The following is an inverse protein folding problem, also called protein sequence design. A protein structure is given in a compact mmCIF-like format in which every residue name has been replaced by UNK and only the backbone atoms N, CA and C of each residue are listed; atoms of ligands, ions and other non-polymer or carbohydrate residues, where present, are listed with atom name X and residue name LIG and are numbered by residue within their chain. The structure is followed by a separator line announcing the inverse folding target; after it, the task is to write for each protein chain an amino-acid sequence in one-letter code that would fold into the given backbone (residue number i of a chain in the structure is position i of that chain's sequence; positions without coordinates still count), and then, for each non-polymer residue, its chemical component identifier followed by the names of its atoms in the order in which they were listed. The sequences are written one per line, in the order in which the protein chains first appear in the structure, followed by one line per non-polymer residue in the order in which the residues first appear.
data_IF_427607457369
#
_entry.id   IF_427607457369
#
_cell.length_a   1.000
_cell.length_b   1.000
_cell.length_c   1.000
_cell.angle_alpha   90.00
_cell.angle_beta   90.00
_cell.angle_gamma   90.00
#
_symmetry.space_group_name_H-M   'P 1'
#
loop_
_entity.id
_entity.type
_entity.pdbx_description
1 polymer ?
#
# COMPACT_ATOMS: atom_id res chain seq x y z
N UNK A 1 -6.94 -17.86 16.11
CA UNK A 1 -8.16 -17.74 16.95
C UNK A 1 -9.24 -17.73 16.53
N UNK A 2 -10.05 -18.90 16.46
CA UNK A 2 -11.09 -18.86 15.79
C UNK A 2 -12.62 -18.63 16.23
N UNK A 3 -13.28 -17.95 15.57
CA UNK A 3 -14.96 -17.92 16.02
C UNK A 3 -15.91 -19.07 15.39
N UNK A 4 -14.62 -20.58 15.78
CA UNK A 4 -15.70 -21.87 16.20
C UNK A 4 -16.76 -21.92 16.83
N UNK A 5 -16.61 -21.01 17.90
CA UNK A 5 -18.08 -20.85 18.99
C UNK A 5 -19.09 -19.86 19.10
N UNK A 6 -18.71 -18.85 17.84
CA UNK A 6 -20.20 -18.08 17.21
C UNK A 6 -21.05 -18.59 17.02
N UNK A 7 -22.18 -18.65 17.62
CA UNK A 7 -23.67 -19.32 16.27
C UNK A 7 -23.68 -18.35 14.54
N UNK A 8 -23.95 -19.42 14.00
CA UNK A 8 -24.02 -18.77 13.05
C UNK A 8 -25.18 -17.97 12.80
N UNK A 9 -26.10 -17.68 13.43
CA UNK A 9 -27.14 -16.68 13.49
C UNK A 9 -26.64 -15.42 13.94
N UNK A 10 -26.01 -15.40 15.29
CA UNK A 10 -25.05 -14.28 15.70
C UNK A 10 -24.04 -13.76 15.10
N UNK A 11 -23.31 -14.53 14.05
CA UNK A 11 -22.15 -13.96 13.29
C UNK A 11 -22.79 -13.24 11.82
N UNK A 12 -24.29 -13.94 11.07
CA UNK A 12 -24.77 -13.57 10.13
C UNK A 12 -25.07 -12.23 10.64
N UNK A 13 -25.96 -11.69 11.79
CA UNK A 13 -26.46 -10.63 11.88
C UNK A 13 -24.96 -9.22 12.58
N UNK A 14 -24.13 -10.21 13.05
CA UNK A 14 -22.93 -9.14 13.18
C UNK A 14 -22.84 -8.15 11.63
N UNK A 15 -22.19 -9.08 10.62
CA UNK A 15 -22.28 -8.81 9.31
C UNK A 15 -23.12 -8.07 8.42
N UNK A 16 -24.23 -8.45 8.91
CA UNK A 16 -25.48 -7.47 8.51
C UNK A 16 -25.36 -6.62 8.95
N UNK A 17 -25.08 -6.11 9.62
CA UNK A 17 -24.91 -4.91 10.40
C UNK A 17 -23.83 -3.87 10.30
N UNK A 18 -22.28 -4.81 10.09
CA UNK A 18 -20.87 -3.93 10.10
C UNK A 18 -20.97 -4.08 8.43
N UNK A 19 -21.89 -4.45 7.51
CA UNK A 19 -21.10 -4.26 6.11
C UNK A 19 -20.86 -3.04 5.66
N UNK A 20 -19.73 -2.70 5.30
CA UNK A 20 -19.58 -1.05 4.99
C UNK A 20 -19.54 -0.46 5.66
N UNK A 21 -19.83 -0.31 6.71
CA UNK A 21 -20.06 1.03 7.67
C UNK A 21 -19.14 1.04 9.18
N UNK A 22 -18.63 1.96 10.14
CA UNK A 22 -18.50 1.96 11.46
C UNK A 22 -20.29 1.55 11.69
N UNK A 23 -20.13 0.60 12.96
CA UNK A 23 -21.47 0.22 13.68
C UNK A 23 -21.44 0.47 15.21
N UNK A 24 -22.14 0.45 15.79
CA UNK A 24 -22.43 0.93 17.30
C UNK A 24 -22.66 -0.54 17.68
N UNK A 25 -22.39 -0.67 18.95
CA UNK A 25 -22.41 -1.80 19.49
C UNK A 25 -23.70 -2.62 19.71
N UNK A 26 -24.56 -1.69 20.03
CA UNK A 26 -26.34 -2.12 20.39
C UNK A 26 -26.45 -3.08 19.09
N UNK A 27 -26.24 -2.60 17.76
CA UNK A 27 -27.24 -3.48 16.73
C UNK A 27 -26.00 -4.50 16.55
N UNK A 28 -24.79 -4.21 15.98
CA UNK A 28 -23.96 -5.48 15.78
C UNK A 28 -23.87 -6.64 16.78
N UNK A 29 -23.63 -6.63 17.62
CA UNK A 29 -24.09 -7.84 18.68
C UNK A 29 -25.13 -8.06 19.78
N UNK A 30 -26.26 -7.47 18.99
CA UNK A 30 -27.32 -7.61 19.70
C UNK A 30 -27.54 -9.36 19.99
N UNK A 31 -28.00 -10.14 20.78
CA UNK A 31 -28.51 -11.24 21.77
C UNK A 31 -26.91 -12.14 21.54
N UNK A 32 -25.69 -11.92 21.44
CA UNK A 32 -25.03 -12.37 21.57
C UNK A 32 -23.78 -12.69 23.12
N UNK A 33 -23.97 -13.34 23.63
CA UNK A 33 -23.30 -13.85 24.87
C UNK A 33 -21.90 -12.98 25.07
N UNK A 34 -21.28 -13.28 26.48
CA UNK A 34 -19.91 -12.40 26.48
C UNK A 34 -18.85 -12.73 25.67
N UNK A 35 -18.95 -14.48 25.57
CA UNK A 35 -17.40 -14.93 24.33
C UNK A 35 -18.05 -15.00 23.29
N UNK A 36 -19.51 -14.70 22.80
CA UNK A 36 -19.10 -14.48 21.33
C UNK A 36 -18.97 -12.76 21.22
N UNK A 37 -19.87 -11.95 22.01
CA UNK A 37 -19.50 -10.41 21.60
C UNK A 37 -17.36 -10.40 21.49
N UNK A 38 -16.83 -10.82 22.60
CA UNK A 38 -15.38 -10.96 22.77
C UNK A 38 -15.19 -11.49 21.70
N UNK A 39 -15.28 -12.56 20.78
CA UNK A 39 -14.67 -12.94 19.51
C UNK A 39 -15.01 -11.75 18.47
N UNK A 40 -16.27 -11.07 18.37
CA UNK A 40 -16.66 -10.53 17.22
C UNK A 40 -16.00 -9.30 17.74
N UNK A 41 -15.37 -8.81 18.68
CA UNK A 41 -15.20 -7.28 18.97
C UNK A 41 -13.45 -7.69 18.40
N UNK A 42 -13.28 -8.73 18.50
CA UNK A 42 -11.32 -8.79 17.94
C UNK A 42 -11.40 -9.30 16.54
N UNK A 43 -12.59 -9.22 15.58
CA UNK A 43 -12.85 -8.78 14.40
C UNK A 43 -11.93 -7.36 14.01
N UNK A 44 -12.73 -6.59 14.75
CA UNK A 44 -11.99 -4.80 14.48
C UNK A 44 -11.14 -4.40 15.87
N UNK A 45 -10.47 -5.33 16.72
CA UNK A 45 -9.33 -4.98 17.35
C UNK A 45 -8.96 -5.98 18.19
N UNK A 46 -7.66 -6.90 17.39
CA UNK A 46 -7.43 -8.21 17.29
C UNK A 46 -6.49 -8.48 18.74
N UNK A 47 -5.99 -7.23 19.47
CA UNK A 47 -5.15 -7.44 20.28
C UNK A 47 -6.02 -6.93 22.08
N UNK A 48 -7.18 -7.10 21.79
CA UNK A 48 -8.65 -6.18 22.66
C UNK A 48 -8.43 -7.71 24.04
N UNK A 49 -8.15 -7.12 25.07
CA UNK A 49 -8.20 -8.02 25.98
C UNK A 49 -9.94 -8.72 26.42
N UNK A 50 -10.10 -9.33 27.38
CA UNK A 50 -11.36 -9.75 27.46
C UNK A 50 -11.94 -8.51 28.74
N UNK A 51 -11.34 -8.02 28.84
CA UNK A 51 -11.48 -7.12 30.75
C UNK A 51 -11.69 -5.79 29.49
N UNK A 52 -11.00 -5.35 28.72
CA UNK A 52 -10.78 -4.08 28.06
C UNK A 52 -12.16 -4.51 27.12
N UNK A 53 -12.44 -5.39 26.79
CA UNK A 53 -13.89 -5.75 25.42
C UNK A 53 -15.43 -5.37 26.34
N UNK A 54 -14.96 -6.00 28.05
CA UNK A 54 -16.66 -5.89 28.97
C UNK A 54 -16.44 -4.40 29.30
N UNK A 55 -15.17 -3.76 29.76
CA UNK A 55 -15.76 -2.56 30.30
C UNK A 55 -15.86 -1.21 29.15
N UNK A 56 -15.69 -1.40 28.08
CA UNK A 56 -16.53 -1.03 27.12
C UNK A 56 -17.23 -1.34 26.15
N UNK A 57 -17.56 -2.10 26.33
CA UNK A 57 -19.17 -2.56 26.16
C UNK A 57 -20.23 -1.70 26.79
N UNK A 58 -21.07 -1.37 25.50
CA UNK A 58 -22.55 -0.83 26.00
C UNK A 58 -23.32 -1.48 26.73
N UNK A 59 -23.20 -2.49 26.91
CA UNK A 59 -24.09 -3.97 27.65
C UNK A 59 -23.97 -3.68 29.08
N UNK A 60 -24.74 -3.15 30.18
CA UNK A 60 -24.42 -3.15 31.68
C UNK A 60 -24.02 -4.51 32.24
N UNK A 61 -24.45 -5.40 31.88
CA UNK A 61 -24.15 -6.75 32.14
C UNK A 61 -22.76 -7.57 31.89
N UNK A 62 -22.49 -6.92 30.84
CA UNK A 62 -21.31 -7.38 30.43
C UNK A 62 -19.90 -6.33 31.05
N UNK A 63 -20.41 -5.03 30.96
CA UNK A 63 -19.26 -4.45 32.34
C UNK A 63 -19.19 -4.87 33.16
N UNK A 64 -20.26 -5.39 34.01
CA UNK A 64 -19.50 -6.04 35.44
C UNK A 64 -19.13 -6.92 35.40
N UNK A 65 -18.83 -7.70 34.35
CA UNK A 65 -17.92 -8.34 34.30
C UNK A 65 -16.25 -8.03 34.47
N UNK A 66 -15.85 -7.50 34.02
CA UNK A 66 -14.66 -6.42 33.84
C UNK A 66 -13.85 -6.01 35.38
N UNK A 67 -15.21 -6.14 36.38
CA UNK A 67 -14.35 -6.29 37.53
C UNK A 67 -14.06 -7.63 38.28
N UNK A 68 -14.46 -8.14 37.60
CA UNK A 68 -14.15 -10.02 38.21
C UNK A 68 -12.82 -10.51 36.80
N UNK A 69 -12.38 -9.75 36.40
CA UNK A 69 -11.32 -9.76 35.37
C UNK A 69 -9.87 -9.60 35.46
N UNK A 70 -8.84 -10.53 35.34
CA UNK A 70 -7.36 -9.72 35.53
C UNK A 70 -7.14 -8.24 35.15
N UNK A 71 -6.57 -7.86 35.78
CA UNK A 71 -6.28 -6.46 34.67
C UNK A 71 -4.96 -6.83 33.48
N UNK A 72 -5.36 -5.94 32.56
CA UNK A 72 -4.62 -5.89 31.68
C UNK A 72 -3.48 -6.00 31.83
N UNK A 73 -2.52 -6.92 31.04
CA UNK A 73 -1.10 -6.05 30.95
C UNK A 73 -0.72 -4.92 30.51
N UNK A 74 0.25 -4.38 31.16
CA UNK A 74 0.35 -2.96 30.91
C UNK A 74 0.68 -2.87 29.73
N UNK A 75 0.35 -1.19 28.57
CA UNK A 75 0.70 -1.69 27.59
C UNK A 75 1.82 -0.92 27.32
N UNK A 76 2.59 -2.03 26.29
CA UNK A 76 3.85 -2.13 25.87
C UNK A 76 3.80 -0.63 25.18
N UNK A 77 3.78 0.07 25.59
CA UNK A 77 4.13 1.64 24.78
C UNK A 77 6.03 1.61 24.25
N UNK A 78 6.38 0.77 23.25
CA UNK A 78 7.99 0.45 23.24
C UNK A 78 8.79 2.11 23.08
N UNK A 79 9.57 2.19 24.39
CA UNK A 79 10.59 2.83 24.19
C UNK A 79 11.23 2.47 23.10
N UNK A 80 11.50 3.14 21.87
CA UNK A 80 12.28 2.30 21.12
C UNK A 80 13.95 3.15 21.42
N UNK A 81 14.78 2.06 21.57
CA UNK A 81 16.27 2.16 21.93
C UNK A 81 17.00 2.80 20.70
N UNK A 82 17.99 3.31 21.24
CA UNK A 82 19.31 4.02 19.98
C UNK A 82 18.32 4.61 19.06
N UNK A 83 16.82 5.14 19.07
CA UNK A 83 16.45 6.14 18.33
C UNK A 83 17.15 6.98 17.73
N UNK A 84 17.30 7.63 16.18
CA UNK A 84 17.97 9.07 15.72
C UNK A 84 16.78 9.61 14.89
N UNK A 85 16.42 10.75 15.59
CA UNK A 85 15.38 11.63 14.05
C UNK A 85 16.20 12.28 13.63
N UNK A 86 16.04 12.48 12.35
CA UNK A 86 16.70 13.69 11.18
C UNK A 86 15.44 14.48 11.05
N UNK A 87 15.26 15.85 11.05
CA UNK A 87 14.23 16.04 10.01
C UNK A 87 14.36 17.31 9.61
N UNK A 88 13.72 18.20 8.51
CA UNK A 88 13.16 19.31 7.40
C UNK A 88 14.76 19.88 7.27
N UNK A 89 15.47 19.17 6.68
CA UNK A 89 16.78 19.27 6.17
C UNK A 89 16.29 19.44 4.79
N UNK A 90 17.36 20.21 3.60
CA UNK A 90 17.35 20.45 2.44
C UNK A 90 17.97 19.49 2.01
N UNK A 91 19.03 19.00 2.18
CA UNK A 91 19.75 18.19 1.93
C UNK A 91 20.48 17.27 3.15
N UNK A 92 20.68 15.84 2.70
CA UNK A 92 21.32 15.20 3.82
C UNK A 92 22.41 13.98 2.98
N UNK A 93 23.45 14.03 3.58
CA UNK A 93 24.09 13.15 3.65
C UNK A 93 24.72 12.57 4.12
N UNK A 94 24.72 11.08 3.77
CA UNK A 94 24.28 9.94 5.02
C UNK A 94 25.39 9.40 5.35
N UNK A 95 26.19 9.11 5.27
CA UNK A 95 27.67 8.81 5.17
C UNK A 95 28.63 10.27 6.31
N UNK A 96 28.54 11.27 6.38
CA UNK A 96 28.76 12.35 7.21
C UNK A 96 27.83 12.93 8.19
N UNK A 97 26.24 12.18 7.88
CA UNK A 97 25.24 12.51 9.15
C UNK A 97 25.92 12.15 10.34
N UNK A 98 25.32 12.79 11.39
CA UNK A 98 25.78 12.94 12.80
C UNK A 98 24.48 11.61 13.71
N UNK A 99 24.78 10.13 13.05
CA UNK A 99 24.26 9.25 13.69
C UNK A 99 24.83 8.27 13.93
N UNK A 100 24.76 7.49 14.89
CA UNK A 100 25.36 7.23 15.93
C UNK A 100 25.48 5.83 15.25
N UNK A 101 26.69 4.51 15.45
CA UNK A 101 26.78 3.47 14.66
C UNK A 101 25.40 2.26 15.69
N UNK A 102 25.65 2.79 17.08
CA UNK A 102 24.43 1.67 17.76
C UNK A 102 23.05 2.26 17.40
N UNK A 103 22.91 2.93 16.65
CA UNK A 103 21.52 3.68 15.84
C UNK A 103 20.77 2.18 15.03
N UNK A 104 19.54 1.95 15.95
CA UNK A 104 18.36 0.42 15.61
C UNK A 104 17.39 0.93 14.78
N UNK A 105 16.80 2.55 15.18
CA UNK A 105 15.95 3.21 14.87
C UNK A 105 15.64 4.64 13.99
N UNK A 106 15.90 4.08 12.54
CA UNK A 106 16.15 5.61 11.69
C UNK A 106 14.89 6.11 11.51
N UNK A 107 14.87 7.42 11.84
CA UNK A 107 13.72 8.21 10.88
C UNK A 107 13.78 9.39 10.24
N UNK A 108 13.46 9.60 8.67
CA UNK A 108 14.30 10.77 8.36
C UNK A 108 12.41 11.02 7.68
N UNK A 109 12.84 12.66 7.83
CA UNK A 109 11.53 13.32 8.12
C UNK A 109 11.62 14.57 7.01
N UNK A 110 10.93 14.98 6.25
CA UNK A 110 11.14 16.05 5.42
C UNK A 110 12.25 16.39 4.80
N UNK A 111 12.94 15.71 4.19
CA UNK A 111 14.31 15.72 3.55
C UNK A 111 14.26 15.76 1.86
N UNK A 112 14.51 16.70 1.48
CA UNK A 112 14.26 17.18 -0.21
C UNK A 112 15.68 16.21 -0.67
N UNK A 113 16.36 15.99 -0.84
CA UNK A 113 17.66 15.18 -1.47
C UNK A 113 18.41 14.46 -0.13
N UNK A 114 18.58 13.06 -0.31
CA UNK A 114 19.07 12.41 0.73
C UNK A 114 20.09 11.66 -0.21
N UNK A 115 21.46 11.89 0.07
CA UNK A 115 23.15 11.37 -0.81
C UNK A 115 23.69 10.49 0.51
N UNK A 116 24.67 9.60 -0.06
CA UNK A 116 25.50 8.94 0.34
C UNK A 116 25.33 7.30 1.13
N UNK A 117 23.53 7.24 0.60
CA UNK A 117 22.93 6.02 0.88
C UNK A 117 23.87 4.88 1.63
N UNK A 118 25.67 4.76 0.87
CA UNK A 118 26.59 3.85 1.62
C UNK A 118 26.38 4.04 3.23
N UNK A 119 26.16 5.43 3.83
CA UNK A 119 26.13 5.63 5.32
C UNK A 119 25.45 4.88 5.84
N UNK A 120 24.28 4.05 5.24
CA UNK A 120 23.74 3.01 6.21
C UNK A 120 24.55 2.09 6.70
N UNK A 121 25.26 1.38 5.72
CA UNK A 121 26.32 -0.09 6.38
C UNK A 121 26.91 0.26 7.64
N UNK A 122 26.96 1.70 7.90
CA UNK A 122 27.72 1.48 9.41
C UNK A 122 27.02 1.17 10.22
N UNK A 123 25.76 1.25 9.95
CA UNK A 123 24.57 0.32 11.08
C UNK A 123 24.59 -1.03 10.70
N UNK A 124 24.66 -1.91 11.66
CA UNK A 124 24.70 -3.31 11.54
C UNK A 124 23.71 -3.90 11.18
N UNK A 125 22.28 -3.73 11.92
CA UNK A 125 20.85 -3.91 11.86
C UNK A 125 19.81 -2.75 12.05
N UNK A 126 19.08 -2.20 11.39
CA UNK A 126 17.52 -1.74 11.38
C UNK A 126 16.86 -2.22 12.01
N UNK A 127 16.18 -2.18 13.19
CA UNK A 127 14.81 -2.56 13.58
C UNK A 127 13.59 -1.79 13.13
N UNK A 128 13.94 -0.67 12.94
CA UNK A 128 13.25 0.42 12.26
C UNK A 128 13.98 1.43 11.09
N UNK A 129 13.37 1.62 9.82
CA UNK A 129 13.97 2.41 8.82
C UNK A 129 12.47 3.30 8.37
N UNK A 130 12.54 4.43 9.06
CA UNK A 130 11.48 5.05 8.63
C UNK A 130 11.52 6.01 7.63
N UNK A 131 11.19 6.50 6.50
CA UNK A 131 10.96 7.89 5.62
C UNK A 131 9.53 8.17 5.66
N UNK A 132 9.63 9.91 5.72
CA UNK A 132 8.37 10.48 5.27
C UNK A 132 8.57 11.44 4.82
N UNK A 133 7.94 12.17 3.34
CA UNK A 133 8.02 13.31 2.65
C UNK A 133 9.84 13.42 2.31
N UNK A 134 10.22 12.50 1.80
CA UNK A 134 12.03 12.49 1.36
C UNK A 134 11.78 12.11 -0.01
N UNK A 135 12.44 13.21 -0.65
CA UNK A 135 13.25 13.09 -2.40
C UNK A 135 15.09 12.18 -1.96
N UNK A 136 15.23 11.77 -2.79
CA UNK A 136 16.46 10.98 -3.13
C UNK A 136 17.55 11.76 -4.21
N UNK A 137 18.78 11.63 -4.29
CA UNK A 137 19.70 11.77 -5.09
C UNK A 137 19.83 10.76 -6.04
N UNK A 138 19.90 11.02 -7.55
CA UNK A 138 20.17 9.95 -8.32
C UNK A 138 21.42 8.86 -8.18
N UNK A 139 21.74 7.69 -7.41
CA UNK A 139 22.55 7.00 -6.64
C UNK A 139 22.35 5.67 -7.14
N UNK A 140 23.66 5.10 -7.38
CA UNK A 140 23.37 3.32 -7.27
C UNK A 140 22.75 2.73 -6.27
N UNK A 141 21.81 1.84 -5.90
CA UNK A 141 21.63 1.46 -5.23
C UNK A 141 22.29 0.03 -4.14
N UNK A 142 22.24 0.15 -3.19
CA UNK A 142 23.32 -0.68 -2.17
C UNK A 142 23.06 -2.03 -2.62
N UNK A 143 24.38 -2.27 -3.06
CA UNK A 143 24.57 -3.86 -2.89
C UNK A 143 26.15 -4.34 -2.24
N UNK A 144 25.82 -5.30 -1.26
CA UNK A 144 24.60 -6.03 -0.81
C UNK A 144 23.31 -5.16 -0.05
N UNK A 145 22.16 -5.09 0.19
CA UNK A 145 21.46 -4.31 0.92
C UNK A 145 21.77 -4.39 2.55
N UNK A 146 20.93 -3.49 3.40
CA UNK A 146 21.16 -3.24 4.68
C UNK A 146 20.01 -3.80 4.90
N UNK A 147 20.06 -4.91 5.83
CA UNK A 147 18.85 -5.60 6.57
C UNK A 147 18.02 -4.43 7.86
N UNK A 148 16.86 -4.62 7.41
CA UNK A 148 15.86 -4.24 7.97
C UNK A 148 14.64 -4.92 8.35
N UNK A 149 14.18 -5.04 9.74
CA UNK A 149 13.15 -5.77 10.04
C UNK A 149 11.60 -4.81 9.97
N UNK A 150 12.09 -3.69 9.61
CA UNK A 150 10.63 -2.90 9.50
C UNK A 150 10.89 -1.71 8.54
N UNK A 151 10.64 -1.41 7.29
CA UNK A 151 10.50 -0.21 6.39
C UNK A 151 9.72 0.36 6.21
N UNK A 152 9.11 1.39 6.80
CA UNK A 152 8.45 2.96 6.70
C UNK A 152 8.28 3.28 5.81
N UNK A 153 7.70 4.00 4.29
CA UNK A 153 7.76 5.07 3.54
C UNK A 153 6.50 5.66 3.48
N UNK A 154 6.23 7.01 3.52
CA UNK A 154 5.33 7.69 3.96
C UNK A 154 5.54 8.96 2.74
N UNK A 155 4.57 9.06 1.71
CA UNK A 155 4.39 10.24 0.77
C UNK A 155 5.87 10.31 0.55
N UNK A 156 6.77 9.44 0.30
CA UNK A 156 8.20 9.74 -0.54
C UNK A 156 7.88 10.35 -1.84
N UNK A 157 9.03 10.39 -2.43
CA UNK A 157 9.11 10.94 -3.72
C UNK A 157 9.60 9.21 -4.48
N UNK A 158 9.26 8.95 -5.40
CA UNK A 158 9.68 7.88 -6.29
C UNK A 158 10.71 7.73 -6.40
N UNK A 159 11.95 8.56 -6.85
CA UNK A 159 12.93 8.09 -6.41
C UNK A 159 14.08 7.16 -4.99
N UNK A 160 13.12 8.31 -4.44
CA UNK A 160 13.41 7.81 -3.02
C UNK A 160 13.04 6.49 -2.42
N UNK A 161 11.31 6.55 -2.62
CA UNK A 161 10.80 4.84 -2.74
C UNK A 161 11.68 3.13 -3.46
N UNK A 162 12.18 3.69 -4.51
CA UNK A 162 12.89 2.89 -5.14
C UNK A 162 14.31 2.91 -4.47
N UNK A 163 14.98 3.98 -4.36
CA UNK A 163 16.41 3.62 -3.46
C UNK A 163 16.50 2.65 -1.93
N UNK A 164 15.47 3.31 -1.46
CA UNK A 164 15.03 2.41 -0.16
C UNK A 164 14.75 1.26 -0.42
N UNK A 165 13.83 1.18 -1.49
CA UNK A 165 13.49 -0.72 -1.52
C UNK A 165 14.26 -1.48 -2.33
N UNK A 166 15.63 -1.17 -2.87
CA UNK A 166 16.21 -1.60 -3.93
C UNK A 166 17.96 -1.68 -3.43
N UNK A 167 18.10 -0.88 -1.51
CA UNK A 167 18.77 -0.75 -0.87
C UNK A 167 18.74 -1.37 0.43
N UNK A 168 17.79 -2.14 0.78
CA UNK A 168 17.00 -2.80 1.59
C UNK A 168 16.65 -4.29 1.80
N UNK A 169 17.04 -5.42 2.68
CA UNK A 169 16.40 -6.45 3.00
C UNK A 169 15.32 -6.53 3.80
N UNK A 170 13.99 -5.98 3.73
CA UNK A 170 13.06 -5.86 5.30
C UNK A 170 12.25 -7.06 5.05
N UNK A 171 12.00 -7.37 6.84
CA UNK A 171 11.11 -8.62 6.81
C UNK A 171 9.68 -7.89 6.59
N UNK A 172 9.33 -6.83 7.06
CA UNK A 172 8.19 -5.65 7.03
C UNK A 172 8.37 -4.77 6.02
N UNK A 173 7.43 -4.19 4.80
CA UNK A 173 6.92 -3.36 4.56
C UNK A 173 5.88 -2.39 4.50
N UNK A 174 5.92 -1.24 4.84
CA UNK A 174 5.44 -0.10 4.53
C UNK A 174 5.30 0.62 3.99
N UNK A 175 4.21 1.09 2.83
CA UNK A 175 3.91 2.06 2.01
C UNK A 175 3.14 2.94 2.04
N UNK A 176 2.70 3.97 2.31
CA UNK A 176 1.56 4.90 2.37
C UNK A 176 1.69 6.11 1.67
N UNK A 177 1.33 6.05 0.48
CA UNK A 177 1.30 7.21 -0.34
C UNK A 177 0.15 7.88 -0.61
N UNK A 178 -0.09 9.15 -0.44
CA UNK A 178 -1.59 9.92 -0.57
C UNK A 178 -1.59 10.52 -2.00
N UNK A 179 -0.49 10.58 -2.80
CA UNK A 179 -0.16 11.15 -4.36
C UNK A 179 -0.62 10.12 -5.19
N UNK A 180 -1.38 10.79 -6.27
CA UNK A 180 -1.49 9.39 -7.06
C UNK A 180 -0.32 8.73 -8.48
N UNK A 181 0.85 8.78 -7.40
CA UNK A 181 1.97 7.81 -8.43
C UNK A 181 1.90 6.68 -8.61
N UNK A 182 1.85 5.98 -9.79
CA UNK A 182 2.29 4.12 -9.79
C UNK A 182 3.28 3.72 -8.64
N UNK A 183 2.93 2.65 -8.34
CA UNK A 183 4.29 1.78 -7.94
C UNK A 183 4.10 0.49 -8.50
N UNK A 184 5.69 0.48 -8.69
CA UNK A 184 6.38 -0.97 -9.80
C UNK A 184 6.17 -1.42 -7.93
N UNK A 185 6.04 -2.89 -8.00
CA UNK A 185 5.99 -3.31 -6.91
C UNK A 185 7.14 -4.41 -7.34
N UNK A 186 7.88 -4.61 -8.90
CA UNK A 186 8.92 -5.19 -9.11
C UNK A 186 10.51 -4.45 -8.09
N UNK A 187 10.35 -3.72 -7.69
CA UNK A 187 11.08 -3.23 -6.48
C UNK A 187 11.49 -3.78 -5.58
N UNK A 188 10.12 -4.51 -5.38
CA UNK A 188 10.67 -5.91 -4.27
C UNK A 188 11.67 -7.09 -4.46
N UNK A 189 12.36 -7.12 -5.65
CA UNK A 189 12.82 -8.18 -5.76
C UNK A 189 13.93 -8.20 -5.46
N UNK A 190 14.38 -9.69 -4.62
CA UNK A 190 15.57 -9.53 -3.84
C UNK A 190 15.30 -9.62 -2.18
N UNK A 191 13.99 -9.32 -1.82
CA UNK A 191 13.36 -9.46 -0.52
C UNK A 191 13.24 -10.69 0.05
N UNK A 192 14.52 -11.25 0.22
CA UNK A 192 14.42 -12.88 0.61
C UNK A 192 13.43 -12.70 1.87
N UNK A 193 13.17 -11.91 2.77
CA UNK A 193 12.94 -11.99 4.03
C UNK A 193 11.43 -11.87 4.12
N UNK A 194 10.88 -10.92 3.33
CA UNK A 194 9.72 -10.14 3.44
C UNK A 194 8.27 -11.25 3.77
N UNK A 195 7.76 -11.30 5.26
CA UNK A 195 6.65 -11.86 5.45
C UNK A 195 5.54 -10.88 5.62
N UNK A 196 5.56 -9.68 5.83
CA UNK A 196 4.14 -8.33 5.30
C UNK A 196 4.59 -7.29 4.85
N UNK A 197 3.54 -7.42 4.32
CA UNK A 197 3.62 -5.70 2.57
C UNK A 197 2.29 -5.35 3.10
N UNK A 198 2.45 -4.17 3.38
CA UNK A 198 1.36 -2.98 3.58
C UNK A 198 1.59 -2.21 2.72
N UNK A 199 0.56 -1.69 1.43
CA UNK A 199 0.55 -0.57 0.47
C UNK A 199 -1.15 -0.22 0.70
N UNK A 200 -0.23 1.31 0.86
CA UNK A 200 -1.81 2.25 0.45
C UNK A 200 -1.26 3.04 -0.65
N UNK A 201 -1.67 2.82 -1.79
CA UNK A 201 -1.20 3.91 -3.04
C UNK A 201 -2.27 3.78 -3.95
N UNK A 202 -2.53 4.73 -5.21
CA UNK A 202 -3.82 4.54 -5.59
C UNK A 202 -3.84 3.67 -6.96
N UNK A 203 -2.43 2.93 -7.76
CA UNK A 203 -1.82 2.29 -8.56
C UNK A 203 -1.29 1.76 -8.79
N UNK A 204 -0.93 0.28 -8.37
CA UNK A 204 -0.15 -0.66 -8.41
C UNK A 204 0.28 -1.26 -9.36
N UNK A 205 1.71 -1.63 -9.99
CA UNK A 205 1.49 -2.76 -10.92
C UNK A 205 3.63 -3.49 -10.85
N UNK A 206 3.18 -4.33 -11.23
CA UNK A 206 4.37 -5.13 -11.59
C UNK A 206 4.16 -6.55 -10.61
N UNK A 207 2.95 -7.13 -10.01
CA UNK A 207 2.05 -7.51 -9.23
C UNK A 207 2.78 -9.05 -9.04
N UNK A 208 3.54 -9.28 -9.77
CA UNK A 208 4.13 -10.52 -10.49
C UNK A 208 5.42 -11.19 -9.78
N UNK A 209 6.08 -10.00 -8.83
CA UNK A 209 7.41 -10.46 -8.08
C UNK A 209 6.33 -10.92 -6.46
N UNK A 210 5.25 -10.87 -6.49
CA UNK A 210 4.70 -11.13 -5.35
C UNK A 210 4.43 -12.75 -5.32
N UNK A 211 4.39 -13.47 -6.06
CA UNK A 211 4.44 -14.84 -6.25
C UNK A 211 5.23 -15.44 -5.91
N UNK A 212 7.01 -14.69 -5.83
CA UNK A 212 8.18 -15.48 -5.14
C UNK A 212 8.36 -15.18 -3.41
N UNK A 213 7.59 -14.12 -3.45
CA UNK A 213 7.92 -13.28 -1.82
C UNK A 213 7.35 -14.54 -0.58
N UNK A 214 8.00 -14.42 0.59
CA UNK A 214 7.36 -15.50 1.60
C UNK A 214 6.27 -14.79 2.63
N UNK A 215 5.42 -14.14 1.71
CA UNK A 215 4.39 -13.51 2.26
C UNK A 215 3.34 -14.19 3.63
N UNK A 216 3.47 -13.65 4.81
CA UNK A 216 2.26 -14.18 5.66
C UNK A 216 1.20 -12.95 5.53
N UNK A 217 1.13 -11.89 5.43
CA UNK A 217 0.53 -10.90 5.18
C UNK A 217 0.39 -9.78 4.69
N UNK A 218 -0.44 -9.85 3.95
CA UNK A 218 -0.55 -9.12 2.30
C UNK A 218 -1.40 -7.75 2.90
N UNK A 219 -1.85 -6.42 2.49
CA UNK A 219 -2.69 -5.53 2.37
C UNK A 219 -1.82 -4.40 1.27
N UNK A 220 -2.81 -4.71 -0.18
CA UNK A 220 -2.93 -4.12 -1.29
C UNK A 220 -4.48 -2.82 -1.08
N UNK A 221 -3.92 -1.59 -1.53
CA UNK A 221 -5.02 -0.78 -2.20
C UNK A 221 -4.50 -0.39 -3.35
N UNK A 222 -5.15 -0.29 -4.36
CA UNK A 222 -5.16 0.06 -5.73
C UNK A 222 -4.71 -0.64 -6.68
N UNK A 223 -5.42 -2.09 -6.32
CA UNK A 223 -5.23 -3.09 -7.44
C UNK A 223 -6.40 -3.17 -7.89
N UNK A 224 -6.13 -3.84 -9.28
CA UNK A 224 -7.76 -4.54 -9.60
C UNK A 224 -7.90 -5.72 -9.22
N UNK A 225 -9.03 -6.26 -9.01
CA UNK A 225 -9.42 -7.72 -8.55
C UNK A 225 -9.72 -8.63 -10.36
N UNK A 226 -8.71 -9.33 -10.56
CA UNK A 226 -8.67 -10.78 -11.40
C UNK A 226 -7.78 -11.57 -11.25
N UNK A 227 -7.10 -12.10 -12.51
CA UNK A 227 -6.41 -13.08 -12.68
C UNK A 227 -5.40 -13.40 -12.32
N UNK A 228 -4.73 -12.15 -12.37
CA UNK A 228 -3.20 -11.62 -11.61
C UNK A 228 -3.24 -11.73 -9.59
N UNK A 229 -4.23 -11.06 -9.09
CA UNK A 229 -4.10 -11.15 -7.99
C UNK A 229 -3.99 -12.29 -7.25
N UNK A 230 -5.65 -13.19 -8.35
CA UNK A 230 -5.87 -14.52 -7.86
C UNK A 230 -4.41 -15.45 -7.77
N UNK A 231 -3.83 -14.90 -9.12
CA UNK A 231 -2.85 -16.28 -9.22
C UNK A 231 -1.60 -15.89 -8.02
N UNK A 232 -1.62 -14.44 -8.05
CA UNK A 232 -0.81 -14.10 -6.77
C UNK A 232 -0.83 -15.08 -5.29
N UNK A 233 -2.68 -14.86 -4.82
CA UNK A 233 -2.82 -15.84 -3.88
C UNK A 233 -3.09 -16.99 -3.90
N UNK A 234 -3.07 -17.68 -5.40
CA UNK A 234 -3.16 -19.21 -5.29
C UNK A 234 -1.49 -19.77 -4.92
N UNK A 235 -0.56 -19.27 -5.02
CA UNK A 235 1.02 -19.35 -5.30
C UNK A 235 1.60 -19.02 -3.35
N UNK A 236 0.46 -18.16 -2.65
CA UNK A 236 0.70 -18.08 -1.55
C UNK A 236 0.10 -18.85 -0.07
N UNK A 237 -1.14 -19.43 -1.05
CA UNK A 237 -2.17 -19.88 0.05
C UNK A 237 -1.95 -20.68 0.84
N UNK A 238 -0.45 -21.61 1.01
CA UNK A 238 -0.72 -22.33 2.14
C UNK A 238 0.56 -21.30 3.30
N UNK A 239 0.91 -20.04 2.83
CA UNK A 239 1.29 -18.87 3.99
C UNK A 239 1.01 -17.53 4.40
N UNK A 240 -0.42 -17.38 3.79
CA UNK A 240 -0.87 -16.74 3.84
C UNK A 240 -1.82 -15.99 4.90
N UNK A 241 -1.79 -16.09 6.27
CA UNK A 241 -2.72 -15.42 7.14
C UNK A 241 -3.53 -14.63 6.89
N UNK A 242 -2.75 -13.03 6.58
CA UNK A 242 -4.12 -11.94 6.90
C UNK A 242 -3.83 -11.41 5.40
N UNK A 243 -5.03 -11.09 4.56
CA UNK A 243 -4.93 -10.41 3.92
C UNK A 243 -5.81 -9.32 3.70
N UNK A 244 -5.49 -7.84 2.96
CA UNK A 244 -6.48 -6.96 2.66
C UNK A 244 -6.31 -6.14 1.33
N UNK A 245 -7.20 -6.82 0.42
CA UNK A 245 -7.84 -5.92 -0.93
C UNK A 245 -8.67 -5.28 -0.82
N UNK A 246 -8.02 -3.67 -1.05
CA UNK A 246 -8.87 -2.70 -0.81
C UNK A 246 -8.62 -2.13 -2.25
N UNK A 247 -9.27 -2.55 -3.57
CA UNK A 247 -9.93 -2.41 -4.85
C UNK A 247 -10.97 -1.21 -4.81
N UNK A 248 -10.72 -0.22 -5.93
CA UNK A 248 -11.82 0.84 -6.73
C UNK A 248 -12.76 0.06 -6.68
N UNK A 249 -12.75 -0.88 -7.76
CA UNK A 249 -13.73 -2.03 -8.03
C UNK A 249 -14.34 -3.34 -7.62
N UNK A 250 -15.37 -3.17 -7.51
CA UNK A 250 -16.35 -3.57 -6.90
C UNK A 250 -16.10 -5.43 -7.46
N UNK A 251 -16.19 -6.03 -6.80
CA UNK A 251 -15.59 -7.80 -6.18
C UNK A 251 -16.34 -8.39 -5.24
N UNK A 252 -16.58 -9.55 -5.67
CA UNK A 252 -17.22 -10.83 -4.99
C UNK A 252 -16.11 -11.59 -4.19
N UNK A 253 -16.52 -12.74 -3.31
CA UNK A 253 -15.64 -13.82 -2.69
C UNK A 253 -14.97 -14.89 -3.87
N UNK A 254 -15.58 -14.86 -5.41
CA UNK A 254 -15.55 -15.66 -5.95
C UNK A 254 -13.64 -15.21 -6.53
N UNK A 255 -13.53 -14.28 -6.16
CA UNK A 255 -11.94 -13.47 -6.41
C UNK A 255 -11.46 -14.51 -5.47
N UNK A 256 -11.15 -15.10 -4.56
CA UNK A 256 -10.21 -15.84 -3.31
C UNK A 256 -10.14 -17.15 -3.83
N UNK A 257 -8.96 -17.38 -4.09
CA UNK A 257 -8.87 -18.72 -4.26
C UNK A 257 -8.99 -19.82 -3.02
N UNK A 258 -8.52 -21.03 -2.63
CA UNK A 258 -8.65 -21.57 -1.56
C UNK A 258 -7.52 -21.02 -0.73
N UNK A 259 -7.59 -20.60 0.90
CA UNK A 259 -6.63 -20.15 1.21
C UNK A 259 -6.48 -20.44 3.01
N UNK A 260 -6.30 -21.79 3.20
CA UNK A 260 -6.25 -22.45 3.97
C UNK A 260 -5.83 -21.91 5.42
N UNK A 261 -4.89 -21.40 5.14
CA UNK A 261 -4.03 -20.92 6.28
C UNK A 261 -4.23 -18.91 7.33
N UNK A 262 -5.59 -18.63 5.64
CA UNK A 262 -6.29 -17.42 6.21
C UNK A 262 -6.95 -17.47 7.39
N UNK A 263 -6.65 -16.05 8.21
CA UNK A 263 -7.33 -16.03 9.55
C UNK A 263 -8.05 -14.38 9.86
N UNK A 264 -7.17 -13.74 9.01
CA UNK A 264 -8.70 -12.58 8.79
C UNK A 264 -8.18 -12.11 7.50
N UNK A 265 -9.60 -11.38 7.07
CA UNK A 265 -9.82 -10.85 5.63
C UNK A 265 -10.46 -9.34 5.97
N UNK A 266 -9.36 -8.31 4.97
CA UNK A 266 -10.42 -7.24 5.05
C UNK A 266 -10.84 -6.70 3.46
N UNK A 267 -11.86 -5.87 3.54
CA UNK A 267 -12.44 -6.08 1.60
C UNK A 267 -13.05 -5.31 1.90
N UNK A 268 -13.56 -3.75 0.87
CA UNK A 268 -14.74 -3.18 1.25
C UNK A 268 -15.79 -3.95 0.70
N UNK A 269 -17.07 -3.32 1.68
CA UNK A 269 -18.20 -3.63 1.32
C UNK A 269 -19.07 -3.00 0.93
N UNK A 270 -18.91 -3.77 -0.45
CA UNK A 270 -19.85 -2.96 -1.55
C UNK A 270 -20.90 -3.81 -1.63
N UNK A 271 -22.05 -2.84 -2.12
CA UNK A 271 -23.36 -3.43 -1.59
C UNK A 271 -24.26 -4.41 -2.91
N UNK A 272 -23.05 -4.50 -3.81
CA UNK A 272 -23.96 -5.36 -4.91
C UNK A 272 -23.61 -6.92 -4.69
N UNK A 273 -22.48 -7.24 -3.56
CA UNK A 273 -21.75 -8.09 -3.43
C UNK A 273 -22.31 -8.43 -1.80
N UNK A 274 -23.08 -7.69 -1.20
CA UNK A 274 -23.17 -7.88 -0.04
C UNK A 274 -23.63 -8.83 0.46
N UNK A 275 -24.54 -10.04 0.03
CA UNK A 275 -25.33 -11.01 0.24
C UNK A 275 -24.16 -12.03 0.37
N UNK A 276 -22.72 -12.12 -0.95
CA UNK A 276 -22.28 -12.87 -1.32
C UNK A 276 -21.17 -13.39 -0.59
N UNK A 277 -20.46 -11.98 0.26
CA UNK A 277 -19.86 -11.42 1.13
C UNK A 277 -20.16 -12.22 2.31
N UNK A 278 -21.30 -11.88 2.80
CA UNK A 278 -22.11 -12.67 4.01
C UNK A 278 -21.92 -14.17 4.14
N UNK A 279 -22.34 -14.43 3.13
CA UNK A 279 -22.48 -16.07 2.96
C UNK A 279 -21.28 -16.28 3.22
N UNK A 280 -20.39 -16.23 2.71
CA UNK A 280 -18.96 -16.51 2.41
C UNK A 280 -18.17 -16.54 3.90
N UNK A 281 -18.20 -14.98 4.51
CA UNK A 281 -17.59 -14.79 5.81
C UNK A 281 -18.72 -16.54 6.79
N UNK A 282 -19.62 -16.00 6.64
CA UNK A 282 -20.68 -17.37 7.67
C UNK A 282 -20.35 -18.58 7.61
N UNK A 283 -19.86 -19.15 6.11
CA UNK A 283 -19.33 -20.07 5.73
C UNK A 283 -17.61 -20.37 6.25
N UNK A 284 -17.01 -19.47 6.71
CA UNK A 284 -15.98 -19.77 6.85
C UNK A 284 -15.59 -18.77 8.83
N UNK A 285 -16.09 -19.20 9.26
CA UNK A 285 -16.39 -18.50 10.55
C UNK A 285 -15.12 -18.74 11.56
N UNK A 286 -14.15 -19.69 10.74
CA UNK A 286 -12.52 -19.66 11.43
C UNK A 286 -12.11 -17.99 10.79
N UNK A 287 -12.13 -17.63 9.64
CA UNK A 287 -11.87 -16.23 8.90
C UNK A 287 -11.77 -15.08 9.72
N UNK A 288 -11.59 -13.99 10.89
CA UNK A 288 -11.90 -12.60 11.11
C UNK A 288 -12.16 -11.64 9.91
N UNK A 289 -13.29 -11.74 8.76
CA UNK A 289 -13.64 -11.05 8.10
C UNK A 289 -14.04 -9.52 8.82
N UNK A 290 -13.09 -8.19 8.23
CA UNK A 290 -13.71 -7.09 7.83
C UNK A 290 -14.06 -6.58 6.84
N UNK A 291 -15.72 -5.72 6.96
CA UNK A 291 -16.20 -5.16 5.47
C UNK A 291 -15.95 -3.65 5.56
N UNK A 292 -15.26 -2.82 5.46
CA UNK A 292 -14.74 -0.93 5.32
C UNK A 292 -15.65 -0.84 4.52
N UNK A 293 -15.45 0.50 4.68
CA UNK A 293 -16.52 1.45 3.77
C UNK A 293 -15.17 1.39 2.98
N UNK A 294 -16.38 1.52 1.44
CA UNK A 294 -15.91 1.82 0.46
C UNK A 294 -14.97 3.03 0.51
N UNK A 295 -13.89 2.99 -0.40
CA UNK A 295 -12.96 4.35 -0.43
C UNK A 295 -13.90 5.05 -0.98
N UNK A 296 -14.00 6.33 -0.60
CA UNK A 296 -14.72 7.18 -0.95
C UNK A 296 -13.95 7.72 -2.40
N UNK A 297 -14.98 7.53 -3.51
CA UNK A 297 -14.64 7.61 -5.18
C UNK A 297 -14.29 9.05 -5.28
N UNK A 298 -14.89 9.93 -4.53
CA UNK A 298 -15.45 11.26 -3.96
C UNK A 298 -13.86 12.15 -4.75
N UNK A 299 -13.76 12.50 -6.22
CA UNK A 299 -12.99 13.81 -6.97
C UNK A 299 -11.69 12.82 -7.55
N UNK A 300 -11.44 11.58 -7.07
CA UNK A 300 -10.05 11.10 -7.88
C UNK A 300 -10.26 10.70 -9.40
N UNK A 301 -9.59 10.69 -10.25
CA UNK A 301 -9.49 10.40 -12.03
C UNK A 301 -9.60 8.83 -11.16
N UNK A 302 -10.45 7.69 -11.89
CA UNK A 302 -10.04 6.26 -12.26
C UNK A 302 -8.93 6.30 -12.61
N UNK A 303 -7.72 5.76 -11.85
CA UNK A 303 -6.32 5.65 -12.93
C UNK A 303 -6.09 4.47 -13.15
N UNK A 304 -6.02 3.64 -13.88
CA UNK A 304 -5.75 1.94 -14.32
C UNK A 304 -4.51 2.39 -15.29
N UNK A 305 -4.01 0.97 -15.19
CA UNK A 305 -2.58 0.66 -15.75
C UNK A 305 -2.99 0.20 -17.23
N UNK A 306 -2.70 1.02 -18.35
CA UNK A 306 -2.38 0.63 -19.49
C UNK A 306 -1.66 -0.17 -20.55
N UNK A 307 -0.36 0.46 -20.30
CA UNK A 307 0.16 -0.14 -20.47
C UNK A 307 1.95 -0.25 -20.01
N UNK A 308 2.52 -0.89 -19.80
CA UNK A 308 4.47 -0.71 -19.77
C UNK A 308 4.78 -0.50 -21.09
N UNK A 309 5.39 0.38 -21.84
CA UNK A 309 5.94 0.73 -22.82
C UNK A 309 7.10 1.35 -22.67
N UNK A 310 8.47 0.85 -23.19
CA UNK A 310 9.86 0.47 -23.21
C UNK A 310 10.32 0.96 -21.32
N UNK A 311 9.09 0.58 -20.24
CA UNK A 311 9.62 1.03 -19.12
C UNK A 311 8.88 2.14 -18.69
N UNK A 312 7.99 2.73 -19.44
CA UNK A 312 7.53 3.98 -18.99
C UNK A 312 6.32 3.34 -18.99
N UNK A 313 5.28 3.95 -17.61
CA UNK A 313 4.00 3.16 -17.75
C UNK A 313 3.36 4.38 -18.14
N UNK A 314 1.82 4.01 -19.17
CA UNK A 314 1.20 4.92 -19.82
C UNK A 314 -0.23 3.89 -18.70
N UNK A 315 -0.68 5.18 -18.02
CA UNK A 315 -2.33 5.55 -17.76
C UNK A 315 -3.13 5.25 -18.27
N UNK A 316 -4.23 4.82 -18.09
CA UNK A 316 -5.89 4.87 -18.24
C UNK A 316 -6.44 5.71 -17.51
N UNK A 317 -6.41 7.00 -17.83
CA UNK A 317 -7.34 8.11 -16.93
C UNK A 317 -9.06 8.36 -17.13
N UNK A 318 -9.82 7.66 -16.42
CA UNK A 318 -11.47 8.40 -16.69
C UNK A 318 -11.55 8.88 -15.86
N UNK A 319 -12.17 9.86 -16.66
CA UNK A 319 -13.05 10.94 -15.82
C UNK A 319 -14.21 11.84 -16.49
N UNK A 320 -15.58 11.25 -15.82
CA UNK A 320 -16.62 11.55 -16.11
C UNK A 320 -16.84 9.92 -17.19
N UNK A 321 -17.25 10.79 -18.30
CA UNK A 321 -17.95 9.62 -19.88
C UNK A 321 -16.26 9.73 -21.34
N UNK A 322 -15.26 10.43 -20.06
CA UNK A 322 -14.16 10.64 -21.19
C UNK A 322 -13.20 9.59 -20.64
N UNK A 323 -12.47 8.93 -21.46
CA UNK A 323 -11.31 8.04 -21.25
C UNK A 323 -9.87 8.69 -22.23
N UNK A 324 -8.80 8.98 -21.41
CA UNK A 324 -7.69 9.93 -21.75
C UNK A 324 -6.57 9.02 -21.44
N UNK A 325 -5.62 8.90 -21.96
CA UNK A 325 -4.26 8.25 -21.45
C UNK A 325 -3.28 9.10 -20.97
N UNK A 326 -2.55 8.70 -20.42
CA UNK A 326 -1.49 9.65 -19.69
C UNK A 326 -0.12 8.40 -19.42
N UNK A 327 0.66 9.40 -19.48
CA UNK A 327 2.28 9.01 -19.55
C UNK A 327 2.43 9.30 -18.41
N UNK A 328 2.92 8.53 -17.13
CA UNK A 328 3.38 8.41 -15.59
C UNK A 328 4.75 8.53 -15.81
N UNK A 329 5.43 9.59 -16.50
CA UNK A 329 7.14 9.37 -16.06
C UNK A 329 7.67 10.77 -16.46
N UNK A 330 8.86 11.19 -15.44
CA UNK A 330 9.50 12.47 -15.38
C UNK A 330 10.34 12.20 -16.63
N UNK A 331 10.11 12.36 -17.88
CA UNK A 331 10.70 11.52 -19.11
C UNK A 331 11.76 12.30 -19.34
N UNK A 332 12.35 13.53 -18.80
CA UNK A 332 13.52 14.27 -18.49
C UNK A 332 14.48 13.54 -17.68
N UNK A 333 14.01 12.79 -16.89
CA UNK A 333 14.99 12.36 -15.79
C UNK A 333 15.10 10.95 -16.44
N UNK A 334 14.10 9.92 -16.59
CA UNK A 334 13.39 8.91 -16.63
C UNK A 334 13.88 8.53 -18.67
N UNK A 335 14.09 9.27 -19.15
CA UNK A 335 14.25 8.89 -20.87
C UNK A 335 15.52 9.97 -21.34
N UNK A 336 15.74 11.00 -21.03
CA UNK A 336 16.79 12.01 -21.68
C UNK A 336 18.18 11.49 -20.95
N UNK A 337 17.94 11.39 -19.21
CA UNK A 337 18.74 11.55 -18.39
C UNK A 337 19.76 12.44 -18.29
N UNK A 338 19.55 13.69 -18.53
CA UNK A 338 20.27 15.09 -18.85
C UNK A 338 19.37 16.18 -17.89
N UNK A 339 20.55 16.95 -16.88
CA UNK A 339 20.43 18.27 -16.85
C UNK A 339 20.49 19.39 -17.97
N UNK A 340 20.91 18.98 -19.30
CA UNK A 340 20.64 20.08 -20.52
C UNK A 340 18.98 20.76 -20.31
N UNK A 341 17.73 19.77 -20.22
CA UNK A 341 16.91 19.67 -20.86
C UNK A 341 15.79 19.97 -19.96
N UNK A 342 15.24 20.92 -19.44
CA UNK A 342 14.22 21.23 -18.54
C UNK A 342 12.87 20.48 -18.67
N UNK A 343 11.62 20.47 -18.33
CA UNK A 343 10.36 19.54 -18.70
C UNK A 343 9.59 20.70 -19.83
N UNK A 344 10.17 22.05 -19.12
CA UNK A 344 9.37 23.02 -20.31
C UNK A 344 9.77 23.07 -21.58
N UNK A 345 11.18 23.02 -21.81
CA UNK A 345 11.66 22.71 -23.22
C UNK A 345 11.71 21.24 -23.89
N UNK A 346 11.30 20.30 -22.93
CA UNK A 346 10.90 19.05 -23.36
C UNK A 346 9.60 19.52 -23.75
N UNK A 347 8.63 19.83 -23.47
CA UNK A 347 7.80 19.94 -23.87
C UNK A 347 7.06 20.74 -25.10
N UNK A 348 7.65 21.62 -24.98
CA UNK A 348 7.88 22.37 -26.45
C UNK A 348 8.40 21.89 -27.59
N UNK A 349 9.69 20.89 -27.93
CA UNK A 349 10.46 20.32 -28.45
C UNK A 349 8.90 18.84 -28.91
N UNK A 350 8.28 18.42 -27.66
CA UNK A 350 7.60 17.49 -28.25
C UNK A 350 6.23 17.79 -28.71
N UNK A 351 5.78 19.41 -28.61
CA UNK A 351 4.43 20.01 -28.99
C UNK A 351 4.53 20.04 -30.73
N UNK A 352 5.71 20.45 -30.77
CA UNK A 352 6.46 21.03 -32.12
C UNK A 352 6.56 19.71 -32.82
N UNK A 353 6.88 18.44 -32.83
CA UNK A 353 6.89 17.53 -33.24
C UNK A 353 5.61 16.50 -33.25
N UNK A 354 4.51 16.67 -31.95
CA UNK A 354 3.30 16.08 -31.97
C UNK A 354 2.51 17.53 -33.34
N UNK A 355 2.55 18.55 -33.58
CA UNK A 355 2.02 19.18 -34.67
C UNK A 355 2.41 18.80 -35.75
N UNK A 356 3.76 18.37 -35.93
CA UNK A 356 4.15 17.42 -37.66
C UNK A 356 3.91 16.32 -37.95
N UNK A 357 3.44 15.85 -36.92
CA UNK A 357 3.12 14.39 -36.69
C UNK A 357 1.05 14.19 -36.69
N UNK A 358 1.37 14.86 -36.65
CA UNK A 358 -0.98 15.50 -36.60
C UNK A 358 -1.19 14.95 -35.50
N UNK A 359 -0.86 14.79 -34.61
CA UNK A 359 -1.12 14.12 -32.97
C UNK A 359 -1.65 15.35 -32.01
N UNK A 360 -2.50 14.63 -31.40
CA UNK A 360 -3.34 15.64 -30.49
C UNK A 360 -3.37 15.44 -29.31
N UNK A 361 -2.60 15.43 -27.99
CA UNK A 361 -2.23 15.78 -27.03
C UNK A 361 -3.14 16.93 -26.17
N UNK A 362 -3.05 16.65 -24.80
CA UNK A 362 -2.90 17.70 -23.43
C UNK A 362 -1.83 17.86 -23.20
N UNK A 363 -1.18 18.97 -22.60
CA UNK A 363 -0.06 19.00 -22.13
C UNK A 363 -0.52 19.66 -20.76
N UNK A 364 0.24 19.46 -19.67
CA UNK A 364 0.60 20.24 -18.55
C UNK A 364 1.76 19.85 -17.77
N UNK A 365 2.66 20.87 -17.84
CA UNK A 365 3.79 21.13 -16.68
C UNK A 365 3.11 22.07 -15.26
N UNK A 366 2.88 20.81 -14.39
CA UNK A 366 2.85 21.06 -12.88
C UNK A 366 3.95 20.41 -12.13
N UNK A 367 4.27 21.62 -11.54
CA UNK A 367 5.28 20.92 -10.21
C UNK A 367 6.12 20.33 -11.25
N UNK A 368 7.22 20.58 -12.09
CA UNK A 368 8.20 20.18 -12.64
C UNK A 368 8.23 18.96 -13.22
N UNK A 369 7.19 18.49 -13.33
CA UNK A 369 6.37 17.17 -13.95
C UNK A 369 5.86 17.57 -15.12
N UNK A 370 6.77 16.99 -16.46
CA UNK A 370 5.79 16.81 -17.92
C UNK A 370 4.88 15.65 -17.81
N UNK A 371 3.72 16.32 -18.00
CA UNK A 371 2.32 15.55 -17.93
C UNK A 371 1.69 15.27 -19.57
N UNK A 372 1.36 14.51 -19.89
CA UNK A 372 1.00 14.49 -21.27
C UNK A 372 -0.43 13.08 -21.37
N UNK A 373 -1.35 13.76 -22.03
CA UNK A 373 -3.07 13.15 -22.05
C UNK A 373 -3.26 13.07 -23.15
N UNK A 374 -3.61 12.18 -23.84
CA UNK A 374 -3.55 11.73 -25.54
C UNK A 374 -5.31 10.81 -25.11
N UNK A 375 -5.86 10.55 -26.42
CA UNK A 375 -7.37 9.96 -26.50
C UNK A 375 -7.17 8.61 -26.53
N UNK A 376 -5.47 8.15 -27.30
CA UNK A 376 -5.30 7.05 -27.67
C UNK A 376 -4.06 6.66 -26.80
N UNK A 377 -3.55 4.84 -27.02
CA UNK A 377 -2.41 4.43 -26.72
C UNK A 377 -0.91 4.94 -27.51
N UNK A 378 -1.36 4.90 -28.68
CA UNK A 378 -0.53 4.88 -30.02
C UNK A 378 -0.10 6.27 -29.71
N UNK A 379 -0.28 7.29 -29.09
CA UNK A 379 -0.29 8.76 -29.29
C UNK A 379 0.97 8.97 -28.33
N UNK A 380 0.47 7.90 -26.84
CA UNK A 380 1.42 7.73 -25.52
C UNK A 380 2.96 7.07 -26.22
N UNK A 381 2.42 5.81 -26.96
CA UNK A 381 3.84 5.00 -27.53
C UNK A 381 4.40 6.29 -28.32
N UNK A 382 4.15 6.67 -29.59
CA UNK A 382 4.24 7.91 -30.15
C UNK A 382 5.28 8.99 -29.43
N UNK A 383 4.81 9.72 -28.41
CA UNK A 383 5.74 10.28 -27.69
C UNK A 383 6.85 9.61 -26.91
N UNK A 384 6.57 8.35 -26.15
CA UNK A 384 7.75 8.02 -25.64
C UNK A 384 8.96 7.58 -26.67
N UNK A 385 8.70 7.21 -28.07
CA UNK A 385 9.42 6.90 -28.79
C UNK A 385 10.03 8.39 -29.40
N UNK A 386 9.26 9.19 -29.33
CA UNK A 386 9.83 11.12 -29.87
C UNK A 386 11.08 11.14 -28.48
N UNK A 387 10.61 10.87 -27.48
CA UNK A 387 11.71 11.36 -26.40
C UNK A 387 13.28 10.25 -26.67
N UNK A 388 12.72 9.33 -26.29
CA UNK A 388 14.03 8.21 -26.94
C UNK A 388 14.90 8.75 -27.88
N UNK A 389 14.26 9.28 -29.14
CA UNK A 389 14.47 9.74 -30.19
C UNK A 389 15.63 11.03 -30.46
N UNK A 390 14.81 11.71 -28.93
CA UNK A 390 15.50 13.43 -28.40
C UNK A 390 16.85 12.90 -28.09
N UNK A 391 17.10 11.75 -27.04
CA UNK A 391 18.71 11.24 -26.51
C UNK A 391 19.32 10.68 -27.42
N UNK A 392 19.17 10.39 -28.48
CA UNK A 392 20.40 9.83 -29.43
C UNK A 392 20.99 11.32 -30.28
#
# INVERSE_FOLDING_TARGET
MTGKDIRTKVLRQYYEASYGVQVSDEEAFKGATFDEYYQLKRIQFPAITRRRAAEKSERPEFQKLAAEMPPDPPDKNPVLPHFCMIERKPELDLASAKIGEDVQNLTLSRIKSITAWKGLRRLERLERFSLSLCGSASEAPLVPPVLAVLVNLGSCAPECVEMVLRSTDAQKIRILHEEPSALSLSLLRGHARLEELVIDASLLHGLGVLKSLPLKRLYLSGVAPGQEVRGILEERSKLLAELGLVCDEPFGPSVLPDLPSLERLKVPGYEQFRSEWIDWAVANPKVACEFIPVPEQSKRPTVQLAEVYRDVDILRVAKGKQQLFEVAANLVEDILDTDDIDNGELEDRVKALAKKAGKKAQWSSESDTFVMQAKDLDTCRWLIDSVYELRG
#
